data_IF_762236169835
#
_entry.id   IF_762236169835
#
_cell.length_a   1.000
_cell.length_b   1.000
_cell.length_c   1.000
_cell.angle_alpha   90.00
_cell.angle_beta   90.00
_cell.angle_gamma   90.00
#
_symmetry.space_group_name_H-M   'P 1'
#
loop_
_entity.id
_entity.type
_entity.pdbx_description
1 polymer ?
#
# COMPACT_ATOMS: atom_id res chain seq x y z
N UNK A 1 1.25 -14.91 -18.48
CA UNK A 1 1.29 -15.42 -16.75
C UNK A 1 0.07 -16.46 -16.78
N UNK A 2 -0.28 -17.41 -16.21
CA UNK A 2 -0.99 -18.77 -16.36
C UNK A 2 -1.01 -18.82 -14.72
N UNK A 3 -2.20 -18.65 -14.26
CA UNK A 3 -2.76 -18.33 -13.16
C UNK A 3 -3.94 -19.48 -12.50
N UNK A 4 -3.66 -20.98 -11.71
CA UNK A 4 -4.46 -21.88 -11.47
C UNK A 4 -4.98 -21.11 -9.89
N UNK A 5 -6.22 -21.74 -10.07
CA UNK A 5 -6.84 -21.49 -8.60
C UNK A 5 -7.62 -23.15 -8.34
N UNK A 6 -7.50 -23.62 -7.17
CA UNK A 6 -8.24 -24.86 -6.65
C UNK A 6 -9.01 -24.99 -5.19
N UNK A 7 -9.80 -25.03 -5.10
CA UNK A 7 -10.80 -25.31 -3.95
C UNK A 7 -10.23 -25.92 -3.22
N UNK A 8 -9.63 -26.16 -1.74
CA UNK A 8 -8.91 -26.55 -0.88
C UNK A 8 -10.69 -27.65 -0.07
N UNK A 9 -10.25 -29.12 0.16
CA UNK A 9 -11.22 -29.97 1.12
C UNK A 9 -11.30 -29.64 2.38
N UNK A 10 -12.54 -29.16 2.82
CA UNK A 10 -12.83 -28.57 4.46
C UNK A 10 -11.56 -29.94 5.12
N UNK A 11 -11.07 -29.01 6.08
CA UNK A 11 -9.88 -29.74 7.00
C UNK A 11 -8.58 -29.93 6.24
N UNK A 12 -8.30 -29.09 5.64
CA UNK A 12 -6.80 -29.13 4.83
C UNK A 12 -6.34 -27.82 5.32
N UNK A 13 -5.42 -28.98 6.59
CA UNK A 13 -4.36 -27.76 7.31
C UNK A 13 -2.98 -27.86 6.55
N UNK A 14 -2.71 -26.61 6.33
CA UNK A 14 -1.30 -25.86 5.69
C UNK A 14 -0.91 -26.42 6.12
N UNK A 15 0.03 -27.23 6.17
CA UNK A 15 1.60 -27.56 7.01
C UNK A 15 2.60 -25.86 7.27
N UNK A 16 2.48 -25.90 8.79
CA UNK A 16 2.94 -24.75 9.51
C UNK A 16 4.43 -24.86 9.05
N UNK A 17 4.98 -24.33 8.09
CA UNK A 17 6.83 -23.91 8.16
C UNK A 17 7.15 -23.58 9.55
N UNK A 18 8.40 -24.14 9.59
CA UNK A 18 9.01 -23.46 10.87
C UNK A 18 8.74 -22.19 11.06
N UNK A 19 9.41 -21.79 12.69
CA UNK A 19 8.82 -20.24 13.07
C UNK A 19 10.15 -20.10 12.38
N UNK A 20 10.03 -18.91 11.31
CA UNK A 20 11.18 -18.18 10.46
C UNK A 20 11.89 -17.13 11.47
N UNK A 21 13.09 -16.99 11.37
CA UNK A 21 13.79 -15.66 12.31
C UNK A 21 13.25 -14.64 11.64
N UNK A 22 12.62 -14.56 13.59
CA UNK A 22 11.70 -13.05 13.05
C UNK A 22 12.19 -11.70 13.69
N UNK A 23 12.64 -11.23 12.56
CA UNK A 23 13.41 -9.61 12.35
C UNK A 23 12.56 -8.53 12.86
N UNK A 24 12.84 -7.83 13.32
CA UNK A 24 12.05 -6.63 14.16
C UNK A 24 13.01 -5.65 13.67
N UNK A 25 12.68 -4.39 13.06
CA UNK A 25 13.28 -2.98 12.86
C UNK A 25 12.15 -2.16 13.14
N UNK A 26 13.01 -0.85 13.46
CA UNK A 26 12.51 0.62 13.46
C UNK A 26 12.43 1.18 12.03
N UNK A 27 11.04 1.47 11.27
CA UNK A 27 11.03 2.50 10.52
C UNK A 27 11.57 3.51 10.98
N UNK A 28 11.96 4.09 9.54
CA UNK A 28 13.02 5.68 9.57
C UNK A 28 11.68 6.62 9.44
N UNK A 29 11.89 8.17 9.32
CA UNK A 29 11.48 8.86 9.25
C UNK A 29 11.97 9.14 7.88
N UNK A 30 11.15 10.03 7.04
CA UNK A 30 10.99 10.06 6.08
C UNK A 30 9.64 11.68 5.48
N UNK A 31 9.68 12.03 4.14
CA UNK A 31 9.13 12.94 3.82
C UNK A 31 8.60 12.53 2.21
N UNK A 32 7.41 13.00 2.01
CA UNK A 32 6.67 12.56 0.59
C UNK A 32 5.82 13.47 0.19
N UNK A 33 5.67 14.18 -0.79
CA UNK A 33 4.78 15.95 -1.09
C UNK A 33 4.39 16.63 0.10
N UNK A 34 5.59 16.75 0.95
CA UNK A 34 5.31 17.54 2.41
C UNK A 34 4.36 16.68 3.23
N UNK A 35 4.64 15.13 3.45
CA UNK A 35 4.06 14.79 3.91
C UNK A 35 4.58 14.01 5.31
N UNK A 36 4.62 13.76 6.50
CA UNK A 36 5.84 12.77 7.17
C UNK A 36 5.70 11.58 7.33
N UNK A 37 6.62 10.94 6.44
CA UNK A 37 6.04 9.10 6.52
C UNK A 37 7.12 8.38 7.35
N UNK A 38 6.72 7.16 7.83
CA UNK A 38 7.58 6.27 8.34
C UNK A 38 7.79 5.01 7.62
N UNK A 39 9.10 5.22 6.70
CA UNK A 39 9.56 4.35 5.89
C UNK A 39 10.15 3.09 6.28
N UNK A 40 9.19 1.71 5.80
CA UNK A 40 9.93 0.28 6.76
C UNK A 40 11.27 0.04 5.57
N UNK A 41 10.68 0.27 4.28
CA UNK A 41 11.53 -0.29 2.87
C UNK A 41 11.66 0.99 2.17
N UNK A 42 12.76 1.18 1.10
CA UNK A 42 13.99 0.07 1.48
C UNK A 42 14.92 0.71 2.77
N UNK A 43 15.39 -0.24 2.95
CA UNK A 43 16.55 -0.22 4.22
C UNK A 43 18.01 -0.50 3.90
N UNK A 44 19.12 -0.33 4.63
CA UNK A 44 20.56 -0.63 4.31
C UNK A 44 20.45 -2.16 5.05
N UNK A 45 20.93 -3.15 4.36
CA UNK A 45 20.62 -4.37 4.15
C UNK A 45 19.46 -5.17 4.58
N UNK A 46 19.03 -4.77 3.79
CA UNK A 46 16.79 -5.16 3.58
C UNK A 46 16.28 -3.95 2.19
N UNK A 47 16.90 -4.63 0.95
CA UNK A 47 15.92 -3.32 -0.35
C UNK A 47 14.52 -4.40 -0.63
N UNK A 48 14.22 -5.50 0.17
CA UNK A 48 12.57 -5.93 -0.06
C UNK A 48 12.32 -6.96 0.22
N UNK A 49 11.29 -7.54 0.84
CA UNK A 49 10.64 -8.27 0.94
C UNK A 49 9.51 -9.29 0.47
N UNK A 50 9.69 -10.25 -0.71
CA UNK A 50 9.32 -10.85 -1.33
C UNK A 50 9.08 -9.58 -2.04
N UNK A 51 7.86 -9.55 -2.99
CA UNK A 51 7.85 -8.38 -4.03
C UNK A 51 7.48 -7.32 -3.83
N UNK A 52 8.16 -6.92 -2.77
CA UNK A 52 7.43 -5.28 -1.61
C UNK A 52 9.05 -4.75 -1.95
N UNK A 53 9.38 -3.66 -2.86
CA UNK A 53 10.37 -3.24 -2.65
C UNK A 53 10.19 -1.56 -2.12
N UNK A 54 9.01 -1.22 -1.83
CA UNK A 54 8.59 0.23 -0.88
C UNK A 54 7.55 -0.43 0.15
N UNK A 55 7.84 0.42 1.12
CA UNK A 55 6.37 0.95 2.19
C UNK A 55 6.63 1.90 3.07
N UNK A 56 5.82 2.41 3.00
CA UNK A 56 5.82 3.75 3.84
C UNK A 56 4.28 3.58 4.74
N UNK A 57 4.25 3.88 6.27
CA UNK A 57 3.17 4.44 6.57
C UNK A 57 3.04 5.87 6.61
N UNK A 58 1.99 6.21 6.30
CA UNK A 58 1.87 7.67 6.44
C UNK A 58 0.87 8.40 7.23
N UNK A 59 1.11 9.38 8.35
CA UNK A 59 0.62 9.95 9.24
C UNK A 59 0.92 8.95 10.46
N UNK A 60 -0.19 9.46 11.52
CA UNK A 60 -1.44 10.20 11.73
C UNK A 60 -0.59 11.64 11.70
N UNK A 61 -1.62 12.57 10.59
CA UNK A 61 -0.85 13.92 10.89
C UNK A 61 -2.19 14.82 10.64
N UNK A 62 -2.55 15.80 11.18
CA UNK A 62 -3.52 16.73 10.73
C UNK A 62 -3.24 17.01 8.89
N UNK A 63 -4.57 17.41 8.43
CA UNK A 63 -4.62 17.49 7.31
C UNK A 63 -5.55 18.77 7.27
N UNK A 64 -5.21 19.99 6.83
CA UNK A 64 -6.09 21.48 6.48
C UNK A 64 -6.15 21.41 4.94
N UNK A 65 -6.80 22.67 4.32
CA UNK A 65 -7.19 22.99 3.02
C UNK A 65 -5.36 23.58 2.48
N UNK A 66 -4.44 24.42 3.38
CA UNK A 66 -3.26 24.11 2.71
C UNK A 66 -2.33 23.56 3.73
N UNK A 67 -2.16 22.46 4.02
CA UNK A 67 -1.10 20.98 4.46
C UNK A 67 -2.02 19.76 4.52
N UNK A 68 -1.33 19.10 3.39
CA UNK A 68 -1.95 17.69 3.13
C UNK A 68 -0.71 16.84 2.15
N UNK A 69 -1.42 15.69 2.17
CA UNK A 69 -0.37 15.09 1.08
C UNK A 69 -0.49 15.43 -0.59
N UNK A 70 0.58 16.34 -1.06
CA UNK A 70 0.37 17.09 -2.16
C UNK A 70 1.39 16.60 -3.17
N UNK A 71 1.24 15.47 -3.84
CA UNK A 71 2.31 14.40 -4.51
C UNK A 71 1.84 15.08 -6.48
N UNK A 72 2.58 15.65 -6.94
CA UNK A 72 2.67 16.10 -8.01
C UNK A 72 2.61 14.84 -9.40
N UNK A 73 2.67 15.10 -10.40
CA UNK A 73 2.94 13.93 -11.79
C UNK A 73 3.92 13.34 -11.41
N UNK A 74 4.27 12.14 -11.50
CA UNK A 74 4.97 11.23 -11.33
C UNK A 74 5.27 9.40 -12.25
N UNK A 75 6.41 9.51 -12.91
CA UNK A 75 6.15 8.42 -13.56
C UNK A 75 6.57 7.09 -12.53
N UNK A 76 6.28 5.64 -12.96
CA UNK A 76 6.35 4.68 -12.22
C UNK A 76 6.34 3.65 -13.33
N UNK A 77 7.32 2.50 -13.42
CA UNK A 77 7.81 1.57 -14.65
C UNK A 77 8.21 0.25 -13.28
N UNK A 78 7.90 -1.16 -13.53
CA UNK A 78 7.96 -2.36 -13.06
C UNK A 78 7.90 -2.34 -11.44
N UNK A 79 6.49 -1.35 -11.19
CA UNK A 79 6.14 -1.97 -9.92
C UNK A 79 4.63 -1.63 -10.13
N UNK A 80 4.04 -1.87 -9.10
CA UNK A 80 2.39 -1.84 -8.92
C UNK A 80 2.93 -0.64 -7.10
N UNK A 81 1.71 0.24 -7.24
CA UNK A 81 1.45 1.36 -6.30
C UNK A 81 0.08 0.43 -5.62
N UNK A 82 0.09 0.43 -4.40
CA UNK A 82 -0.81 0.13 -3.82
C UNK A 82 -0.85 0.73 -2.33
N UNK A 83 -2.18 1.37 -2.15
CA UNK A 83 -2.57 2.38 -0.86
C UNK A 83 -3.82 1.69 -0.15
N UNK A 84 -3.16 1.39 0.69
CA UNK A 84 -4.60 1.33 1.94
C UNK A 84 -4.89 2.45 3.09
N UNK A 85 -6.02 2.70 2.64
CA UNK A 85 -6.21 4.08 3.64
C UNK A 85 -7.44 3.70 5.01
N UNK A 86 -6.64 3.86 6.20
CA UNK A 86 -6.84 3.89 7.57
C UNK A 86 -7.74 4.74 7.61
N UNK A 87 -7.67 6.39 7.83
CA UNK A 87 -8.08 7.01 7.92
C UNK A 87 -8.32 8.39 6.73
N UNK A 88 -9.37 9.68 6.84
CA UNK A 88 -9.15 10.29 6.08
C UNK A 88 -9.81 10.00 4.66
N UNK A 89 -9.19 10.85 3.82
CA UNK A 89 -9.48 10.80 2.50
C UNK A 89 -8.48 11.53 1.13
N UNK A 90 -8.38 10.36 0.36
CA UNK A 90 -7.07 10.35 -0.20
C UNK A 90 -8.05 10.86 -1.69
N UNK A 91 -7.45 12.04 -3.05
CA UNK A 91 -8.26 11.96 -4.55
C UNK A 91 -6.75 11.55 -5.25
N UNK A 92 -6.77 10.45 -5.88
CA UNK A 92 -5.63 9.81 -6.70
C UNK A 92 -6.56 9.85 -8.22
N UNK A 93 -5.14 10.43 -8.95
CA UNK A 93 -5.11 10.97 -10.46
C UNK A 93 -4.16 9.94 -10.92
N UNK A 94 -4.25 9.59 -12.35
CA UNK A 94 -2.74 8.77 -13.47
C UNK A 94 -3.44 9.45 -14.89
N UNK A 95 -2.09 8.84 -15.81
CA UNK A 95 -2.09 9.56 -16.65
C UNK A 95 -3.26 9.12 -18.05
N UNK A 96 -4.05 7.69 -17.16
CA UNK A 96 -4.97 7.19 -18.23
C UNK A 96 -6.23 7.99 -17.94
N UNK A 97 -6.45 9.42 -17.40
CA UNK A 97 -7.50 9.88 -17.06
C UNK A 97 -8.28 9.64 -16.02
N UNK A 98 -8.07 8.27 -14.96
CA UNK A 98 -8.73 7.76 -14.10
C UNK A 98 -8.70 8.86 -12.58
N UNK A 99 -9.64 8.95 -11.76
CA UNK A 99 -9.61 9.85 -11.08
C UNK A 99 -10.84 8.78 -9.74
N UNK A 100 -9.62 8.59 -8.61
CA UNK A 100 -10.72 7.98 -7.54
C UNK A 100 -10.48 8.80 -6.28
N UNK A 101 -11.52 8.95 -5.14
CA UNK A 101 -11.59 9.02 -4.40
C UNK A 101 -11.76 7.83 -3.02
N UNK A 102 -10.15 8.02 -2.59
CA UNK A 102 -9.91 6.85 -1.50
C UNK A 102 -10.27 7.28 -0.29
N UNK A 103 -11.30 6.29 0.21
CA UNK A 103 -12.01 6.48 1.76
C UNK A 103 -11.68 4.99 2.77
N UNK A 104 -11.62 5.41 4.04
CA UNK A 104 -11.29 4.51 4.80
C UNK A 104 -11.45 2.72 4.75
N UNK A 105 -10.73 2.21 4.59
CA UNK A 105 -10.95 0.63 4.51
C UNK A 105 -10.84 -0.04 2.98
N UNK A 106 -10.36 1.00 1.82
CA UNK A 106 -10.46 0.98 0.80
C UNK A 106 -8.90 0.74 0.95
N UNK A 107 -8.69 -0.35 -0.25
CA UNK A 107 -7.47 -0.59 -1.14
C UNK A 107 -7.62 0.02 -2.28
N UNK A 108 -6.09 0.77 -3.58
CA UNK A 108 -6.19 1.12 -4.44
C UNK A 108 -5.00 0.62 -5.00
N UNK A 109 -5.30 0.61 -6.11
CA UNK A 109 -4.10 0.01 -7.39
C UNK A 109 -4.03 1.04 -8.36
N UNK A 110 -2.60 1.91 -8.40
CA UNK A 110 -2.91 3.15 -9.24
C UNK A 110 -2.57 2.72 -10.57
N UNK A 111 -2.40 1.76 -11.02
CA UNK A 111 -2.06 1.70 -12.58
C UNK A 111 -3.76 0.71 -12.97
N UNK A 112 -4.56 0.71 -12.20
CA UNK A 112 -5.76 -0.16 -12.38
C UNK A 112 -7.11 0.39 -12.68
N UNK A 113 -8.09 0.06 -13.11
CA UNK A 113 -9.82 0.85 -12.78
C UNK A 113 -9.96 0.66 -11.89
N UNK A 114 -10.51 1.78 -11.27
CA UNK A 114 -11.26 1.89 -9.89
C UNK A 114 -11.62 0.48 -9.35
N UNK A 115 -11.44 -0.14 -8.80
CA UNK A 115 -12.23 -1.18 -8.43
C UNK A 115 -13.50 -0.85 -7.61
N UNK A 116 -14.77 -1.45 -7.71
CA UNK A 116 -16.19 -1.16 -6.48
C UNK A 116 -15.81 -1.63 -5.08
N UNK A 117 -14.50 -0.73 -4.34
CA UNK A 117 -14.81 -2.05 -3.17
C UNK A 117 -15.31 -1.48 -2.35
N UNK A 118 -16.03 -1.44 -2.20
CA UNK A 118 -16.95 -1.36 -0.74
C UNK A 118 -17.03 -2.28 0.02
N UNK A 119 -16.02 -2.76 0.97
CA UNK A 119 -15.98 -3.65 2.19
C UNK A 119 -16.90 -2.80 2.66
N UNK A 120 -17.98 -3.82 3.31
CA UNK A 120 -18.70 -3.54 4.47
C UNK A 120 -18.48 -2.96 5.68
N UNK A 121 -18.78 -1.54 5.80
CA UNK A 121 -18.51 -0.84 7.26
C UNK A 121 -18.56 -1.90 8.28
N UNK A 122 -17.64 -2.33 9.23
CA UNK A 122 -18.12 -3.02 10.74
C UNK A 122 -18.75 -2.26 11.55
#
# INVERSE_FOLDING_TARGET
MRSTSRFLPPGARRKMTRPTDTLVHDAKAAEVGGFRVRRALPRRGMRTVGARCFAYLMGPQVVTETCGLDVGPHPHIGLHTVTWLVDGAVLHTNSLGFEQLIRPGQLNESDRLPAATSLPSV
#
